data_IF_519744111965
#
_entry.id   IF_519744111965
#
_cell.length_a   1.000
_cell.length_b   1.000
_cell.length_c   1.000
_cell.angle_alpha   90.00
_cell.angle_beta   90.00
_cell.angle_gamma   90.00
#
_symmetry.space_group_name_H-M   'P 1'
#
loop_
_entity.id
_entity.type
_entity.pdbx_description
1 polymer ?
#
# COMPACT_ATOMS: atom_id res chain seq x y z
N UNK A 1 69.47 1.43 -32.12
CA UNK A 1 68.94 0.32 -31.67
C UNK A 1 67.09 1.28 -30.36
N UNK A 2 67.57 1.96 -30.33
CA UNK A 2 66.78 2.65 -28.50
C UNK A 2 65.55 3.05 -28.93
N UNK A 3 65.23 3.96 -29.89
CA UNK A 3 64.57 4.92 -30.71
C UNK A 3 63.39 3.76 -31.49
N UNK A 4 63.59 2.71 -32.12
CA UNK A 4 62.64 1.55 -32.54
C UNK A 4 61.85 1.19 -31.44
N UNK A 5 62.57 0.69 -30.37
CA UNK A 5 61.72 0.07 -28.79
C UNK A 5 60.92 1.08 -28.41
N UNK A 6 61.17 1.97 -27.95
CA UNK A 6 60.07 2.90 -27.84
C UNK A 6 59.05 3.43 -28.92
N UNK A 7 59.39 3.44 -30.18
CA UNK A 7 57.85 3.79 -31.09
C UNK A 7 57.19 1.69 -31.05
N UNK A 8 57.37 0.83 -30.38
CA UNK A 8 56.83 -0.12 -30.38
C UNK A 8 55.89 0.07 -29.18
N UNK A 9 56.65 0.20 -28.40
CA UNK A 9 56.05 0.67 -26.94
C UNK A 9 54.88 1.75 -27.33
N UNK A 10 55.26 2.94 -27.44
CA UNK A 10 54.62 3.64 -27.99
C UNK A 10 53.01 3.34 -28.52
N UNK A 11 53.14 2.90 -29.52
CA UNK A 11 52.19 1.78 -30.76
C UNK A 11 51.28 1.00 -29.82
N UNK A 12 52.22 0.30 -29.02
CA UNK A 12 51.22 -0.74 -28.19
C UNK A 12 50.26 0.45 -26.88
N UNK A 13 50.63 1.31 -26.42
CA UNK A 13 50.45 1.82 -25.15
C UNK A 13 48.91 2.47 -26.18
N UNK A 14 49.04 3.25 -27.22
CA UNK A 14 48.14 3.92 -28.27
C UNK A 14 46.66 2.40 -28.60
N UNK A 15 47.31 1.24 -28.61
CA UNK A 15 46.49 0.31 -28.90
C UNK A 15 45.78 -0.33 -27.65
N UNK A 16 46.19 -0.28 -26.06
CA UNK A 16 45.84 -0.49 -25.52
C UNK A 16 44.54 0.84 -24.89
N UNK A 17 44.94 1.63 -25.06
CA UNK A 17 44.22 3.12 -24.64
C UNK A 17 42.94 3.00 -25.46
N UNK A 18 43.06 2.08 -26.54
CA UNK A 18 41.71 2.97 -27.52
C UNK A 18 41.18 1.73 -27.25
N UNK A 19 41.10 0.49 -26.90
CA UNK A 19 40.19 -0.59 -26.03
C UNK A 19 40.02 -0.44 -24.78
N UNK A 20 40.74 0.09 -24.05
CA UNK A 20 40.41 0.78 -22.81
C UNK A 20 38.87 1.86 -23.17
N UNK A 21 39.25 2.39 -24.02
CA UNK A 21 38.27 3.54 -24.36
C UNK A 21 37.02 3.10 -24.77
N UNK A 22 37.18 1.95 -25.72
CA UNK A 22 35.74 1.49 -26.17
C UNK A 22 35.24 0.54 -24.71
N UNK A 23 35.75 0.23 -24.39
CA UNK A 23 35.37 -0.61 -22.86
C UNK A 23 34.67 -0.05 -21.87
N UNK A 24 34.90 1.41 -22.01
CA UNK A 24 34.77 2.39 -20.56
C UNK A 24 33.39 3.15 -21.66
N UNK A 25 33.07 2.98 -22.28
CA UNK A 25 31.78 3.82 -23.19
C UNK A 25 30.66 2.53 -23.26
N UNK A 26 31.21 1.39 -23.46
CA UNK A 26 30.49 0.52 -23.21
C UNK A 26 29.43 -0.09 -22.04
N UNK A 27 30.58 0.45 -21.04
CA UNK A 27 30.33 0.41 -19.80
C UNK A 27 29.51 1.49 -19.39
N UNK A 28 29.75 2.80 -19.84
CA UNK A 28 28.90 4.19 -19.74
C UNK A 28 27.41 3.85 -20.04
N UNK A 29 27.64 3.41 -21.15
CA UNK A 29 25.77 2.94 -21.87
C UNK A 29 25.17 1.60 -21.20
N UNK A 30 25.64 0.80 -20.27
CA UNK A 30 25.05 -0.18 -20.03
C UNK A 30 24.32 0.37 -18.09
N UNK A 31 25.62 1.41 -17.85
CA UNK A 31 25.06 2.08 -16.25
C UNK A 31 24.13 3.05 -16.77
N UNK A 32 24.16 3.76 -17.72
CA UNK A 32 22.90 4.33 -17.92
C UNK A 32 21.26 3.57 -18.39
N UNK A 33 21.64 2.62 -18.88
CA UNK A 33 20.57 1.45 -18.89
C UNK A 33 20.17 1.45 -18.09
N UNK A 34 20.93 1.07 -16.40
CA UNK A 34 20.62 0.12 -15.50
C UNK A 34 19.72 1.39 -14.69
N UNK A 35 20.35 2.65 -14.77
CA UNK A 35 19.98 4.11 -13.91
C UNK A 35 18.62 4.49 -14.50
N UNK A 36 18.17 4.31 -15.98
CA UNK A 36 17.03 4.30 -16.20
C UNK A 36 15.46 3.30 -15.97
N UNK A 37 16.29 2.32 -15.81
CA UNK A 37 15.61 0.78 -15.43
C UNK A 37 15.43 1.15 -13.38
N UNK A 38 16.14 1.60 -12.82
CA UNK A 38 16.13 1.82 -11.78
C UNK A 38 15.11 3.11 -11.38
N UNK A 39 15.06 3.92 -12.28
CA UNK A 39 14.33 5.17 -11.81
C UNK A 39 12.75 4.60 -12.50
N UNK A 40 12.73 3.98 -13.35
CA UNK A 40 11.20 3.35 -13.69
C UNK A 40 10.95 2.59 -12.55
N UNK A 41 11.55 1.82 -12.18
CA UNK A 41 11.24 0.73 -11.09
C UNK A 41 10.65 1.64 -9.42
N UNK A 42 11.03 2.73 -9.53
CA UNK A 42 11.26 3.46 -8.26
C UNK A 42 9.71 4.41 -8.17
N UNK A 43 9.50 5.32 -9.77
CA UNK A 43 8.46 5.19 -10.40
C UNK A 43 6.78 4.35 -9.95
N UNK A 44 7.13 3.49 -10.32
CA UNK A 44 6.10 2.34 -10.55
C UNK A 44 6.20 1.62 -9.31
N UNK A 45 7.13 2.05 -8.35
CA UNK A 45 6.74 1.41 -6.68
C UNK A 45 6.54 2.57 -5.87
N UNK A 46 6.21 3.60 -6.57
CA UNK A 46 5.81 5.06 -5.79
C UNK A 46 4.36 5.11 -5.99
N UNK A 47 3.84 5.00 -7.33
CA UNK A 47 2.89 5.11 -8.00
C UNK A 47 1.61 3.60 -7.45
N UNK A 48 2.73 2.79 -7.09
CA UNK A 48 1.80 1.34 -6.32
C UNK A 48 1.32 1.79 -4.51
N UNK A 49 2.14 2.30 -4.11
CA UNK A 49 1.82 2.48 -3.22
C UNK A 49 0.77 3.84 -2.71
N UNK A 50 1.21 5.24 -3.97
CA UNK A 50 -0.03 6.09 -4.07
C UNK A 50 -1.44 5.28 -4.27
N UNK A 51 -1.66 4.50 -4.98
CA UNK A 51 -2.69 3.90 -5.17
C UNK A 51 -3.06 2.90 -3.97
N UNK A 52 -2.40 2.30 -3.39
CA UNK A 52 -2.80 1.35 -2.14
C UNK A 52 -3.35 2.16 -1.12
N UNK A 53 -2.48 3.55 -0.82
CA UNK A 53 -2.96 4.25 0.21
C UNK A 53 -4.23 4.59 0.05
N UNK A 54 -4.45 5.86 -1.21
CA UNK A 54 -5.89 5.57 -1.54
C UNK A 54 -7.35 4.91 -1.41
N UNK A 55 -6.96 4.28 -1.88
CA UNK A 55 -7.71 2.11 -1.93
C UNK A 55 -8.27 2.03 -0.26
N UNK A 56 -7.09 2.18 0.85
CA UNK A 56 -6.93 2.48 2.01
C UNK A 56 -8.32 3.01 2.52
N UNK A 57 -7.42 4.72 2.26
CA UNK A 57 -8.57 5.85 2.71
C UNK A 57 -10.00 5.64 1.89
N UNK A 58 -10.12 5.02 1.21
CA UNK A 58 -11.67 4.98 0.86
C UNK A 58 -12.86 3.69 1.73
N UNK A 59 -11.46 2.69 1.78
CA UNK A 59 -12.13 1.55 2.66
C UNK A 59 -12.22 2.30 3.98
N UNK A 60 -11.29 2.92 4.77
CA UNK A 60 -11.66 3.36 5.77
C UNK A 60 -12.76 4.37 6.12
N UNK A 61 -12.98 5.55 5.19
CA UNK A 61 -14.27 5.84 5.06
C UNK A 61 -15.56 5.03 5.23
N UNK A 62 -15.33 3.78 4.16
CA UNK A 62 -16.90 2.79 4.22
C UNK A 62 -17.07 2.62 5.54
N UNK A 63 -16.12 1.90 6.15
CA UNK A 63 -15.79 1.22 7.55
C UNK A 63 -16.54 2.12 8.55
N UNK A 64 -15.73 3.50 8.31
CA UNK A 64 -16.42 4.47 9.55
C UNK A 64 -17.86 4.73 9.60
N UNK A 65 -17.56 4.81 8.32
CA UNK A 65 -20.02 5.69 7.99
C UNK A 65 -20.59 4.43 8.69
N UNK A 66 -20.12 2.78 7.70
CA UNK A 66 -21.30 1.87 8.75
C UNK A 66 -21.29 1.92 10.21
N UNK A 67 -19.73 1.69 10.65
CA UNK A 67 -20.12 1.36 12.56
C UNK A 67 -20.41 2.66 12.72
N UNK A 68 -20.40 3.87 12.18
CA UNK A 68 -20.67 5.34 13.04
C UNK A 68 -22.37 5.01 13.09
N UNK A 69 -22.92 4.77 11.96
CA UNK A 69 -24.38 5.07 11.39
C UNK A 69 -24.32 3.69 12.63
N UNK A 70 -24.58 2.45 12.45
CA UNK A 70 -24.59 1.52 13.92
C UNK A 70 -24.48 1.95 15.35
N UNK A 71 -23.95 2.53 15.40
CA UNK A 71 -23.52 3.16 16.92
C UNK A 71 -24.48 3.93 16.97
N UNK A 72 -25.00 5.05 16.59
CA UNK A 72 -25.41 5.73 16.52
C UNK A 72 -27.11 5.82 16.58
N UNK A 73 -27.10 4.41 15.92
CA UNK A 73 -28.44 4.09 15.90
C UNK A 73 -28.83 3.06 17.22
N UNK A 74 -27.65 2.81 18.09
CA UNK A 74 -27.55 2.01 18.94
C UNK A 74 -27.80 2.73 20.42
N UNK A 75 -27.11 3.71 20.35
CA UNK A 75 -26.83 5.08 21.33
C UNK A 75 -28.43 5.88 21.16
N UNK A 76 -28.92 6.53 20.45
CA UNK A 76 -30.10 7.27 19.44
C UNK A 76 -31.67 6.53 20.42
N UNK A 77 -31.35 5.17 20.11
CA UNK A 77 -32.81 4.51 20.69
C UNK A 77 -32.20 4.32 22.25
N UNK A 78 -31.29 3.82 22.79
CA UNK A 78 -31.02 3.42 23.93
C UNK A 78 -31.36 5.00 24.62
N UNK A 79 -30.88 6.05 24.32
CA UNK A 79 -31.19 7.25 25.07
C UNK A 79 -32.69 7.61 25.25
N UNK A 80 -33.22 7.55 23.50
CA UNK A 80 -34.73 7.76 23.23
C UNK A 80 -35.41 6.46 24.40
N UNK A 81 -35.02 5.08 24.94
CA UNK A 81 -35.57 4.29 25.73
C UNK A 81 -35.33 4.58 27.43
N UNK A 82 -34.30 5.42 27.64
CA UNK A 82 -33.62 5.68 29.25
C UNK A 82 -34.69 7.33 29.20
N UNK A 83 -35.14 8.16 28.78
CA UNK A 83 -35.96 9.21 28.61
C UNK A 83 -37.58 8.77 29.22
N UNK A 84 -37.92 8.34 28.10
CA UNK A 84 -39.20 7.66 27.76
C UNK A 84 -39.90 7.29 29.23
N UNK A 85 -40.95 7.66 29.74
CA UNK A 85 -40.93 6.90 30.94
C UNK A 85 -42.56 6.07 30.98
N UNK A 86 -43.14 6.66 29.58
CA UNK A 86 -44.41 6.25 28.99
C UNK A 86 -44.40 5.50 28.15
N UNK A 87 -43.75 4.69 27.43
CA UNK A 87 -43.36 3.92 26.38
C UNK A 87 -44.58 2.69 26.35
N UNK A 88 -45.36 2.44 25.46
CA UNK A 88 -45.95 1.16 25.38
C UNK A 88 -45.37 0.03 25.17
N UNK A 89 -45.39 -1.11 25.38
CA UNK A 89 -44.54 -2.26 25.85
C UNK A 89 -44.27 -3.24 24.34
N UNK A 90 -45.39 -2.26 23.23
CA UNK A 90 -44.74 -2.91 21.50
C UNK A 90 -43.36 -1.96 21.16
N UNK A 91 -44.03 -0.50 21.51
CA UNK A 91 -42.64 0.44 20.76
C UNK A 91 -41.35 -0.16 21.62
N UNK A 92 -41.46 -0.34 22.96
CA UNK A 92 -40.03 -0.72 23.67
C UNK A 92 -39.19 -2.18 22.98
N UNK A 93 -40.43 -3.15 22.63
CA UNK A 93 -40.12 -3.75 21.93
C UNK A 93 -39.38 -3.75 20.66
N UNK A 94 -40.04 -2.80 19.43
CA UNK A 94 -39.42 -2.21 18.51
C UNK A 94 -38.06 -2.01 18.41
N UNK A 95 -37.71 -1.08 19.18
CA UNK A 95 -36.74 -0.24 19.58
C UNK A 95 -35.60 -1.12 20.18
N UNK A 96 -36.01 -1.89 21.51
CA UNK A 96 -35.20 -3.27 21.40
C UNK A 96 -34.72 -3.89 20.06
N UNK A 97 -35.21 -4.46 19.32
CA UNK A 97 -35.39 -5.33 18.39
C UNK A 97 -34.52 -4.37 16.71
N UNK A 98 -34.32 -2.76 17.35
CA UNK A 98 -33.68 -2.08 15.81
C UNK A 98 -31.90 -1.74 16.88
N UNK A 99 -32.39 -1.78 18.18
CA UNK A 99 -30.73 -1.98 18.97
C UNK A 99 -29.99 -2.89 18.70
N UNK A 100 -30.89 -4.15 18.94
CA UNK A 100 -30.25 -5.57 18.47
C UNK A 100 -29.55 -6.09 17.03
N UNK A 101 -30.84 -5.64 16.25
CA UNK A 101 -30.08 -5.26 14.69
C UNK A 101 -28.81 -4.52 14.45
N UNK A 102 -29.23 -3.29 15.29
CA UNK A 102 -28.11 -2.94 15.26
C UNK A 102 -26.56 -3.04 15.33
N UNK A 103 -26.55 -3.67 16.62
CA UNK A 103 -25.44 -4.30 17.40
C UNK A 103 -24.95 -5.66 16.43
N UNK A 104 -26.29 -6.85 15.86
CA UNK A 104 -25.44 -7.46 15.21
C UNK A 104 -24.74 -6.82 13.95
N UNK A 105 -25.46 -6.29 13.50
CA UNK A 105 -24.85 -5.78 11.83
C UNK A 105 -23.76 -4.85 12.22
N UNK A 106 -23.54 -4.24 13.43
CA UNK A 106 -21.96 -3.82 13.66
C UNK A 106 -21.07 -4.68 14.24
N UNK A 107 -21.06 -5.66 14.84
CA UNK A 107 -20.54 -7.10 14.90
C UNK A 107 -20.06 -7.48 13.52
N UNK A 108 -21.11 -7.96 12.77
CA UNK A 108 -20.49 -8.30 11.29
C UNK A 108 -19.71 -7.39 10.47
N UNK A 109 -19.59 -5.98 10.75
CA UNK A 109 -19.03 -5.36 9.74
C UNK A 109 -17.95 -5.39 10.71
N UNK A 110 -17.85 -5.47 11.89
CA UNK A 110 -16.21 -5.59 12.86
C UNK A 110 -15.31 -6.88 12.43
N UNK A 111 -16.02 -7.91 11.95
CA UNK A 111 -15.73 -9.83 11.92
C UNK A 111 -15.31 -9.10 10.54
N UNK A 112 -16.23 -8.51 9.39
CA UNK A 112 -15.25 -8.58 8.12
C UNK A 112 -13.91 -8.01 8.13
N UNK A 113 -14.17 -6.39 9.12
CA UNK A 113 -12.93 -5.82 8.88
C UNK A 113 -11.97 -6.40 9.52
N UNK A 114 -11.86 -7.25 10.47
CA UNK A 114 -10.70 -8.58 11.37
C UNK A 114 -10.05 -9.53 10.13
N UNK A 115 -10.89 -9.96 9.38
CA UNK A 115 -10.86 -10.80 8.70
C UNK A 115 -10.11 -10.31 7.44
N UNK A 116 -10.22 -8.87 6.69
CA UNK A 116 -9.76 -8.42 5.74
C UNK A 116 -8.49 -7.78 6.24
N UNK A 117 -7.98 -7.50 7.17
CA UNK A 117 -6.91 -7.03 8.19
C UNK A 117 -5.67 -8.37 8.27
N UNK A 118 -6.84 -8.93 8.96
CA UNK A 118 -5.80 -10.65 8.62
C UNK A 118 -5.31 -11.00 7.53
N UNK A 119 -6.14 -10.67 6.53
CA UNK A 119 -5.63 -11.18 4.94
C UNK A 119 -4.55 -10.84 4.36
N UNK A 120 -4.45 -9.23 4.56
CA UNK A 120 -3.82 -8.57 3.76
C UNK A 120 -2.46 -8.99 4.92
N UNK A 121 -2.26 -8.85 6.06
CA UNK A 121 -1.14 -9.25 6.95
C UNK A 121 -0.09 -10.69 6.30
N UNK A 122 -0.76 -11.25 6.09
CA UNK A 122 -0.29 -12.59 6.03
C UNK A 122 0.54 -12.30 4.22
N UNK A 123 -0.45 -11.43 3.18
CA UNK A 123 0.38 -11.54 1.94
C UNK A 123 1.36 -10.58 1.94
N UNK A 124 1.62 -9.97 3.21
CA UNK A 124 3.04 -8.44 3.25
C UNK A 124 3.95 -10.04 4.02
N UNK A 125 3.66 -10.76 4.68
CA UNK A 125 4.35 -11.82 5.38
C UNK A 125 5.19 -12.71 3.78
N UNK A 126 3.89 -13.35 2.73
CA UNK A 126 4.90 -13.93 1.99
C UNK A 126 5.47 -13.46 0.71
N UNK A 127 5.13 -12.17 0.80
CA UNK A 127 6.26 -11.35 -0.68
C UNK A 127 7.67 -11.02 -0.43
N UNK A 128 8.13 -11.51 0.78
CA UNK A 128 9.24 -11.21 1.23
C UNK A 128 10.38 -12.64 1.09
N UNK A 129 10.06 -14.05 0.86
CA UNK A 129 10.65 -14.85 0.87
C UNK A 129 11.14 -15.07 -1.06
#
# INVERSE_FOLDING_TARGET
MGTTATLEQLKLAQKELLLHHEELEKCSHELRIAENKLKIGEEEKKEHIRQLNSDLEKMMFIVCHKVRKKVANILGISTILQTNENLEINDWKEMLDIIIKSAQSLNTATEELSKFIHINRVDIEETQD
#
